data_IF_814689824186
#
_entry.id   IF_814689824186
#
_cell.length_a   1.000
_cell.length_b   1.000
_cell.length_c   1.000
_cell.angle_alpha   90.00
_cell.angle_beta   90.00
_cell.angle_gamma   90.00
#
_symmetry.space_group_name_H-M   'P 1'
#
loop_
_entity.id
_entity.type
_entity.pdbx_description
1 polymer ?
#
# COMPACT_ATOMS: atom_id res chain seq x y z
N UNK A 1 -32.29 -43.76 15.30
CA UNK A 1 -32.78 -42.82 14.54
C UNK A 1 -32.93 -40.99 14.73
N UNK A 2 -32.20 -40.34 13.88
CA UNK A 2 -31.98 -39.44 14.48
C UNK A 2 -33.56 -38.48 14.11
N UNK A 3 -33.96 -37.48 14.93
CA UNK A 3 -35.11 -36.60 14.98
C UNK A 3 -34.88 -35.59 14.53
N UNK A 4 -36.34 -35.42 14.25
CA UNK A 4 -36.50 -33.59 13.88
C UNK A 4 -35.98 -32.29 14.58
N UNK A 5 -35.73 -32.72 15.73
CA UNK A 5 -35.66 -32.15 17.10
C UNK A 5 -33.33 -31.97 16.81
N UNK A 6 -32.68 -32.78 16.40
CA UNK A 6 -31.61 -33.42 16.59
C UNK A 6 -31.25 -32.60 15.32
N UNK A 7 -32.13 -32.48 13.96
CA UNK A 7 -31.77 -31.63 12.69
C UNK A 7 -31.69 -30.09 13.41
N UNK A 8 -33.09 -29.89 13.98
CA UNK A 8 -32.92 -28.35 14.07
C UNK A 8 -31.74 -27.90 15.43
N UNK A 9 -31.33 -28.35 16.22
CA UNK A 9 -30.00 -28.15 17.18
C UNK A 9 -28.80 -28.46 15.98
N UNK A 10 -28.74 -29.08 14.72
CA UNK A 10 -27.69 -29.30 14.25
C UNK A 10 -27.68 -27.52 13.09
N UNK A 11 -29.01 -27.17 12.62
CA UNK A 11 -29.09 -26.36 12.07
C UNK A 11 -28.71 -24.87 12.63
N UNK A 12 -28.77 -24.95 13.93
CA UNK A 12 -28.29 -23.67 15.03
C UNK A 12 -26.64 -23.98 15.40
N UNK A 13 -26.34 -24.89 15.32
CA UNK A 13 -24.98 -24.98 16.00
C UNK A 13 -24.28 -24.36 14.45
N UNK A 14 -24.81 -24.88 13.32
CA UNK A 14 -24.00 -24.52 11.67
C UNK A 14 -23.90 -23.06 11.64
N UNK A 15 -25.22 -22.33 11.84
CA UNK A 15 -25.44 -21.04 12.01
C UNK A 15 -25.01 -20.40 12.93
N UNK A 16 -24.67 -20.88 14.02
CA UNK A 16 -23.94 -20.07 15.05
C UNK A 16 -22.17 -19.93 14.98
N UNK A 17 -22.19 -21.00 14.33
CA UNK A 17 -20.67 -21.67 13.80
C UNK A 17 -20.35 -20.12 12.53
N UNK A 18 -21.19 -19.90 11.67
CA UNK A 18 -21.04 -19.48 10.94
C UNK A 18 -21.04 -18.15 10.99
N UNK A 19 -21.84 -17.40 11.56
CA UNK A 19 -21.78 -16.23 12.10
C UNK A 19 -20.66 -16.11 13.23
N UNK A 20 -19.99 -16.44 13.80
CA UNK A 20 -18.98 -16.85 14.47
C UNK A 20 -17.97 -16.64 13.36
N UNK A 21 -17.41 -17.08 12.49
CA UNK A 21 -16.66 -17.27 11.84
C UNK A 21 -16.35 -16.35 10.84
N UNK A 22 -17.64 -15.59 10.23
CA UNK A 22 -17.92 -14.38 8.97
C UNK A 22 -17.75 -12.96 9.77
N UNK A 23 -18.49 -13.41 11.23
CA UNK A 23 -18.24 -11.71 12.07
C UNK A 23 -17.81 -10.82 11.89
N UNK A 24 -16.44 -10.93 11.71
CA UNK A 24 -14.93 -10.32 11.70
C UNK A 24 -14.53 -9.92 10.25
N UNK A 25 -15.20 -10.50 9.04
CA UNK A 25 -14.79 -10.12 7.74
C UNK A 25 -15.16 -9.24 7.36
N UNK A 26 -14.59 -8.10 7.06
CA UNK A 26 -14.87 -6.87 6.16
C UNK A 26 -16.30 -7.42 5.22
N UNK A 27 -17.15 -6.25 4.85
CA UNK A 27 -18.32 -6.89 4.15
C UNK A 27 -17.71 -6.39 2.54
N UNK A 28 -17.99 -6.96 1.56
CA UNK A 28 -17.41 -6.63 0.19
C UNK A 28 -17.48 -5.26 -0.26
N UNK A 29 -18.21 -4.29 0.40
CA UNK A 29 -18.28 -2.89 0.19
C UNK A 29 -16.55 -2.09 1.08
N UNK A 30 -17.02 -2.37 2.31
CA UNK A 30 -15.90 -2.34 2.70
C UNK A 30 -14.83 -2.51 2.28
N UNK A 31 -14.25 -3.57 1.91
CA UNK A 31 -13.08 -4.02 1.58
C UNK A 31 -12.49 -3.25 0.34
N UNK A 32 -13.83 -3.06 -0.95
CA UNK A 32 -13.02 -2.76 -2.27
C UNK A 32 -13.22 -0.78 -1.59
N UNK A 33 -13.93 -0.11 -1.12
CA UNK A 33 -13.61 0.77 -0.19
C UNK A 33 -12.07 1.29 -0.14
N UNK A 34 -11.58 0.14 0.68
CA UNK A 34 -10.22 0.34 1.77
C UNK A 34 -9.37 -0.16 0.55
N UNK A 35 -9.56 -1.02 -0.04
CA UNK A 35 -8.59 -1.13 -1.87
C UNK A 35 -8.26 0.16 -2.41
N UNK A 36 -9.54 0.39 -2.73
CA UNK A 36 -9.50 1.88 -3.32
C UNK A 36 -8.44 3.27 -3.14
N UNK A 37 -8.41 3.70 -1.75
CA UNK A 37 -8.10 3.98 -0.67
C UNK A 37 -6.90 3.90 -0.98
N UNK A 38 -6.13 2.80 -1.00
CA UNK A 38 -5.04 2.39 -1.02
C UNK A 38 -4.46 2.30 -2.28
N UNK A 39 -4.92 2.35 -3.06
CA UNK A 39 -4.64 2.03 -4.52
C UNK A 39 -4.48 3.62 -4.68
N UNK A 40 -5.40 4.77 -4.54
CA UNK A 40 -5.41 6.23 -4.69
C UNK A 40 -3.82 6.46 -3.75
N UNK A 41 -3.77 6.24 -3.01
CA UNK A 41 -2.47 6.79 -2.20
C UNK A 41 -1.08 6.10 -2.97
N UNK A 42 -0.84 4.99 -3.24
CA UNK A 42 0.04 4.49 -3.84
C UNK A 42 0.28 4.94 -5.32
N UNK A 43 -0.77 5.36 -5.86
CA UNK A 43 -1.02 6.53 -7.29
C UNK A 43 -0.27 7.39 -6.81
N UNK A 44 -0.56 8.43 -6.37
CA UNK A 44 0.20 9.63 -5.79
C UNK A 44 1.73 9.17 -5.25
N UNK A 45 1.94 8.78 -4.31
CA UNK A 45 3.39 7.77 -3.87
C UNK A 45 4.20 7.64 -5.45
N UNK A 46 3.65 7.33 -6.77
CA UNK A 46 4.60 6.77 -7.28
C UNK A 46 4.91 7.86 -8.38
N UNK A 47 3.98 9.06 -8.66
CA UNK A 47 3.74 9.93 -9.20
C UNK A 47 5.43 11.03 -8.44
N UNK A 48 4.93 11.34 -6.89
CA UNK A 48 6.48 12.14 -6.28
C UNK A 48 7.12 11.65 -6.25
N UNK A 49 7.15 10.32 -6.16
CA UNK A 49 8.68 9.32 -6.54
C UNK A 49 9.31 9.94 -7.47
N UNK A 50 8.55 9.48 -9.00
CA UNK A 50 9.10 10.06 -10.52
C UNK A 50 9.62 11.45 -10.16
N UNK A 51 8.92 12.50 -9.76
CA UNK A 51 9.59 14.02 -9.67
C UNK A 51 10.67 13.75 -8.91
N UNK A 52 10.83 13.00 -8.02
CA UNK A 52 12.06 13.44 -6.82
C UNK A 52 13.10 12.98 -7.59
N UNK A 53 13.23 11.54 -8.19
CA UNK A 53 13.68 10.80 -9.25
C UNK A 53 14.59 11.96 -10.20
N UNK A 54 13.38 12.75 -10.73
CA UNK A 54 13.98 13.69 -11.64
C UNK A 54 14.88 14.65 -10.81
N UNK A 55 14.42 15.23 -9.99
CA UNK A 55 15.13 16.50 -9.02
C UNK A 55 16.68 16.19 -8.98
N UNK A 56 16.62 14.31 -8.61
CA UNK A 56 17.99 14.02 -8.13
C UNK A 56 19.13 13.67 -8.78
N UNK A 57 18.39 13.40 -10.27
CA UNK A 57 19.32 13.28 -11.66
C UNK A 57 20.04 15.14 -11.20
N UNK A 58 19.01 16.21 -11.72
CA UNK A 58 19.06 17.22 -12.32
C UNK A 58 20.35 17.72 -11.21
N UNK A 59 20.14 17.17 -9.98
CA UNK A 59 21.48 17.95 -8.75
C UNK A 59 22.71 16.85 -8.63
N UNK A 60 22.35 15.88 -9.31
CA UNK A 60 23.72 14.79 -9.43
C UNK A 60 24.48 15.66 -10.49
N UNK A 61 24.30 16.00 -11.87
CA UNK A 61 24.81 16.45 -13.15
C UNK A 61 25.07 18.12 -12.40
N UNK A 62 24.63 18.82 -12.11
CA UNK A 62 24.87 19.80 -11.31
C UNK A 62 26.04 20.14 -10.51
N UNK A 63 26.23 18.83 -9.61
CA UNK A 63 27.17 18.64 -8.79
C UNK A 63 28.44 17.90 -9.40
N UNK A 64 28.25 17.20 -10.40
CA UNK A 64 29.37 16.58 -11.15
C UNK A 64 29.86 17.73 -11.95
N UNK A 65 29.32 19.28 -12.47
CA UNK A 65 29.52 19.89 -13.16
C UNK A 65 30.13 21.37 -12.03
N UNK A 66 29.94 21.02 -10.77
CA UNK A 66 30.88 22.14 -9.93
C UNK A 66 32.02 21.31 -9.81
N UNK A 67 31.99 19.77 -9.37
CA UNK A 67 33.47 19.34 -9.00
C UNK A 67 34.52 19.79 -10.44
N UNK A 68 33.52 19.65 -11.80
CA UNK A 68 34.90 19.72 -12.69
C UNK A 68 35.24 21.24 -12.89
N UNK A 69 34.95 21.96 -12.24
CA UNK A 69 35.31 23.48 -11.72
C UNK A 69 36.39 23.90 -10.66
N UNK A 70 36.09 23.00 -9.64
CA UNK A 70 36.13 22.96 -8.36
C UNK A 70 36.04 21.60 -7.85
N UNK A 71 37.54 21.24 -7.96
CA UNK A 71 38.01 19.71 -7.70
C UNK A 71 38.80 19.98 -6.94
N UNK A 72 38.29 18.95 -5.31
CA UNK A 72 38.36 18.98 -4.39
C UNK A 72 37.97 20.59 -3.58
N UNK A 73 36.69 21.22 -4.21
CA UNK A 73 36.24 22.61 -3.28
C UNK A 73 37.27 23.59 -3.40
N UNK A 74 38.51 23.38 -4.30
CA UNK A 74 39.10 24.20 -4.46
C UNK A 74 39.11 25.04 -5.64
N UNK A 75 38.91 26.33 -6.27
CA UNK A 75 38.57 26.79 -7.40
C UNK A 75 40.12 26.78 -7.94
N UNK A 76 40.34 26.18 -9.23
CA UNK A 76 41.30 26.57 -10.47
C UNK A 76 41.61 27.71 -10.89
N UNK A 77 42.39 28.71 -10.73
CA UNK A 77 42.31 30.01 -11.59
C UNK A 77 43.23 29.66 -12.60
N UNK A 78 42.37 30.67 -13.88
CA UNK A 78 42.63 30.28 -15.14
C UNK A 78 44.25 30.97 -15.69
#
# INVERSE_FOLDING_TARGET
>A
MLTQQDLEQIEELIEEKIVERIRLLPTRDEFFSKMDELITELKAMREEHAVSKGQVIDHEERLESLEEIHPQGKHIPL
#
